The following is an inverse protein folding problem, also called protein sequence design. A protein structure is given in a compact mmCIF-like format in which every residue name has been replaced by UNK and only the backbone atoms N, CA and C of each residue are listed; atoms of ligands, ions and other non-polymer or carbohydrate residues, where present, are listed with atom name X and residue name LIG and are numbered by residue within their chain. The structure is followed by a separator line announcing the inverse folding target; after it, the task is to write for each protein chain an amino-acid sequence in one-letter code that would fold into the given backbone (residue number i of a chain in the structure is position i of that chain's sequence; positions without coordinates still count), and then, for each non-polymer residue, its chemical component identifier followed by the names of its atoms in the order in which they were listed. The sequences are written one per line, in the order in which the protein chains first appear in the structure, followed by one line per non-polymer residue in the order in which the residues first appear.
data_IF_775277474259
#
_entry.id   IF_775277474259
#
_cell.length_a   1.000
_cell.length_b   1.000
_cell.length_c   1.000
_cell.angle_alpha   90.00
_cell.angle_beta   90.00
_cell.angle_gamma   90.00
#
_symmetry.space_group_name_H-M   'P 1'
#
loop_
_entity.id
_entity.type
_entity.pdbx_description
1 polymer ?
#
# COMPACT_ATOMS: atom_id res chain seq x y z
N UNK A 1 -54.96 1.61 24.56
CA UNK A 1 -55.33 2.91 24.81
C UNK A 1 -54.04 3.72 24.20
N UNK A 2 -53.82 4.47 23.42
CA UNK A 2 -54.12 5.27 22.65
C UNK A 2 -53.36 6.11 21.28
N UNK A 3 -53.65 5.30 20.15
CA UNK A 3 -54.91 5.79 18.76
C UNK A 3 -53.21 7.79 18.70
N UNK A 4 -53.18 7.57 17.38
CA UNK A 4 -53.22 9.03 16.74
C UNK A 4 -52.36 10.16 16.81
N UNK A 5 -52.24 10.99 15.87
CA UNK A 5 -51.97 10.48 14.12
C UNK A 5 -50.81 11.11 13.57
N UNK A 6 -50.26 10.96 12.18
CA UNK A 6 -50.71 11.42 11.03
C UNK A 6 -50.30 12.81 10.26
N UNK A 7 -49.46 13.22 9.37
CA UNK A 7 -49.55 14.43 8.71
C UNK A 7 -48.82 14.07 7.56
N UNK A 8 -49.92 13.76 6.59
CA UNK A 8 -49.79 13.93 4.69
C UNK A 8 -49.12 15.50 4.48
N UNK A 9 -48.38 15.04 3.62
CA UNK A 9 -48.40 16.59 2.46
C UNK A 9 -48.00 15.83 1.15
N UNK A 10 -49.31 16.37 0.35
CA UNK A 10 -48.98 16.03 -1.19
C UNK A 10 -48.18 16.87 -2.37
N UNK A 11 -47.76 16.06 -3.33
CA UNK A 11 -48.03 16.94 -4.96
C UNK A 11 -47.32 17.50 -4.88
N UNK A 12 -46.66 17.88 -6.48
CA UNK A 12 -46.42 18.20 -7.51
C UNK A 12 -45.99 17.61 -8.70
N UNK A 13 -47.09 17.02 -9.33
CA UNK A 13 -46.93 16.37 -10.78
C UNK A 13 -46.65 17.60 -11.65
N UNK A 14 -46.22 18.21 -12.75
CA UNK A 14 -45.94 19.02 -13.64
C UNK A 14 -45.56 17.78 -15.11
N UNK A 15 -46.76 17.39 -15.74
CA UNK A 15 -46.36 16.75 -17.05
C UNK A 15 -46.80 18.22 -18.06
N UNK A 16 -45.65 18.54 -19.13
CA UNK A 16 -46.32 19.35 -20.06
C UNK A 16 -45.46 18.16 -21.72
N UNK A 17 -46.18 18.13 -22.30
CA UNK A 17 -46.30 17.60 -24.13
C UNK A 17 -45.85 18.49 -24.50
N UNK A 18 -44.72 18.36 -25.37
CA UNK A 18 -44.65 18.95 -26.46
C UNK A 18 -43.97 18.46 -27.32
N UNK A 19 -44.72 17.82 -28.69
CA UNK A 19 -44.61 17.02 -29.63
C UNK A 19 -44.44 18.22 -30.61
N UNK A 20 -42.89 17.72 -31.08
CA UNK A 20 -42.69 18.29 -32.82
C UNK A 20 -41.77 17.59 -33.43
N UNK A 21 -41.84 17.42 -34.73
CA UNK A 21 -40.92 16.20 -35.43
C UNK A 21 -39.85 17.13 -36.72
N UNK A 22 -38.86 16.90 -36.76
CA UNK A 22 -38.29 17.81 -37.94
C UNK A 22 -36.59 16.52 -38.22
N UNK A 23 -37.00 16.15 -39.06
CA UNK A 23 -35.58 15.41 -39.45
C UNK A 23 -34.67 16.18 -39.88
N UNK A 24 -33.19 15.85 -39.24
CA UNK A 24 -32.01 16.65 -39.90
C UNK A 24 -31.15 15.78 -40.13
N UNK A 25 -31.34 15.16 -40.99
CA UNK A 25 -30.14 14.13 -41.30
C UNK A 25 -28.43 15.32 -41.59
N UNK A 26 -27.75 14.45 -40.38
CA UNK A 26 -26.23 14.70 -40.49
C UNK A 26 -25.72 13.96 -40.37
N UNK A 27 -24.88 13.46 -41.01
CA UNK A 27 -23.79 12.92 -41.53
C UNK A 27 -23.26 12.04 -40.22
N UNK A 28 -23.11 11.05 -40.04
CA UNK A 28 -22.11 10.09 -39.02
C UNK A 28 -20.86 10.58 -39.57
N UNK A 29 -20.43 11.55 -38.86
CA UNK A 29 -18.68 11.05 -38.69
C UNK A 29 -18.11 11.22 -36.87
N UNK A 30 -18.64 9.59 -37.08
CA UNK A 30 -18.06 9.11 -35.71
C UNK A 30 -16.29 9.50 -35.35
N UNK A 31 -15.77 10.53 -34.41
CA UNK A 31 -13.95 10.56 -34.62
C UNK A 31 -13.71 9.17 -33.95
N UNK A 32 -13.17 8.56 -34.89
CA UNK A 32 -12.10 7.65 -34.39
C UNK A 32 -11.27 8.20 -33.52
N UNK A 33 -12.00 8.46 -32.36
CA UNK A 33 -11.37 8.31 -30.58
C UNK A 33 -10.33 7.18 -31.21
N UNK A 34 -9.05 7.14 -31.59
CA UNK A 34 -8.16 6.66 -31.17
C UNK A 34 -7.43 6.83 -29.87
N UNK A 35 -8.22 6.33 -28.77
CA UNK A 35 -7.52 5.98 -27.83
C UNK A 35 -6.52 5.76 -27.73
N UNK A 36 -5.07 6.23 -27.53
CA UNK A 36 -3.85 5.56 -27.63
C UNK A 36 -4.08 4.72 -26.80
N UNK A 37 -3.40 3.84 -27.07
CA UNK A 37 -3.50 2.30 -26.28
C UNK A 37 -2.79 2.88 -24.97
N UNK A 38 -3.15 3.03 -24.18
CA UNK A 38 -2.15 2.93 -22.48
C UNK A 38 -1.27 1.79 -22.73
N UNK A 39 -0.27 1.56 -23.22
CA UNK A 39 -0.11 0.15 -23.18
C UNK A 39 1.62 0.02 -22.80
N UNK A 40 1.66 1.30 -21.14
CA UNK A 40 2.33 1.60 -20.25
C UNK A 40 2.37 0.57 -18.96
N UNK A 41 0.90 -0.35 -18.91
CA UNK A 41 0.27 -0.69 -17.98
C UNK A 41 0.23 -2.49 -17.95
N UNK A 42 0.66 -3.20 -19.49
CA UNK A 42 0.90 -4.14 -19.76
C UNK A 42 1.71 -5.54 -19.22
N UNK A 43 2.04 -6.37 -18.92
CA UNK A 43 3.39 -6.80 -19.03
C UNK A 43 3.81 -7.57 -20.38
N UNK A 44 4.48 -7.21 -21.12
CA UNK A 44 4.73 -7.21 -22.14
C UNK A 44 5.97 -8.75 -22.40
N UNK A 45 6.31 -9.36 -22.89
CA UNK A 45 6.94 -10.49 -23.05
C UNK A 45 8.21 -9.54 -23.57
N UNK A 46 8.27 -8.49 -24.27
CA UNK A 46 9.60 -7.85 -25.69
C UNK A 46 9.82 -7.08 -25.02
N UNK A 47 9.89 -6.38 -23.67
CA UNK A 47 10.59 -5.10 -23.04
C UNK A 47 12.16 -5.35 -22.77
N UNK A 48 12.97 -5.12 -23.10
CA UNK A 48 14.31 -5.34 -23.12
C UNK A 48 14.29 -4.25 -22.12
N UNK A 49 13.84 -3.16 -21.66
CA UNK A 49 13.82 -1.77 -20.75
C UNK A 49 12.79 -2.16 -19.53
N UNK A 50 12.90 -2.23 -18.25
CA UNK A 50 12.18 -2.18 -17.22
C UNK A 50 11.38 -0.29 -17.33
N UNK A 51 10.38 -0.44 -17.54
CA UNK A 51 9.68 0.70 -17.91
C UNK A 51 10.07 1.23 -19.15
N UNK A 52 8.56 0.95 -19.73
CA UNK A 52 8.86 1.21 -21.47
C UNK A 52 8.43 2.52 -21.96
N UNK A 53 7.58 3.08 -20.91
CA UNK A 53 7.50 4.70 -21.36
C UNK A 53 7.76 5.79 -20.42
N UNK A 54 8.73 5.25 -19.35
CA UNK A 54 9.55 6.28 -19.17
C UNK A 54 9.07 6.67 -17.19
N UNK A 55 9.75 7.58 -16.28
CA UNK A 55 9.54 7.61 -15.16
C UNK A 55 8.14 8.43 -14.84
N UNK A 56 8.11 9.68 -15.88
CA UNK A 56 7.03 10.69 -15.84
C UNK A 56 6.36 10.52 -16.33
N UNK A 57 5.64 9.86 -17.42
CA UNK A 57 4.84 9.33 -17.79
C UNK A 57 4.20 8.39 -17.31
N UNK A 58 4.78 7.21 -16.83
CA UNK A 58 4.20 6.36 -15.70
C UNK A 58 3.82 6.79 -14.56
N UNK A 59 4.48 8.17 -14.05
CA UNK A 59 4.00 8.62 -13.15
C UNK A 59 2.76 9.41 -12.72
N UNK A 60 2.20 9.55 -14.19
CA UNK A 60 1.51 9.95 -14.76
C UNK A 60 0.26 9.20 -15.29
N UNK A 61 0.26 8.18 -15.19
CA UNK A 61 -0.29 6.85 -15.73
C UNK A 61 -1.79 6.27 -14.77
N UNK A 62 -2.15 5.04 -15.29
CA UNK A 62 -2.92 4.60 -14.23
C UNK A 62 -2.04 3.98 -13.97
N UNK A 63 -1.39 3.67 -12.39
CA UNK A 63 -0.58 2.49 -11.92
C UNK A 63 -0.84 2.17 -10.53
N UNK A 64 -0.45 1.21 -10.11
CA UNK A 64 -0.69 0.69 -8.59
C UNK A 64 0.76 0.70 -7.54
N UNK A 65 0.60 0.59 -6.65
CA UNK A 65 1.98 -0.23 -5.94
C UNK A 65 1.45 -1.73 -5.75
N UNK A 66 2.44 -2.65 -5.43
CA UNK A 66 2.74 -4.20 -5.39
C UNK A 66 3.53 -4.51 -4.65
N UNK A 67 3.05 -4.57 -3.35
CA UNK A 67 3.13 -5.34 -2.22
C UNK A 67 3.73 -7.12 -2.34
N UNK A 68 4.66 -7.29 -1.70
CA UNK A 68 5.24 -8.79 -2.04
C UNK A 68 4.98 -9.30 -0.84
N UNK A 69 5.36 -10.52 -0.43
CA UNK A 69 6.05 -11.53 0.60
C UNK A 69 5.39 -10.37 1.80
N UNK A 70 4.24 -9.87 1.98
CA UNK A 70 3.72 -9.39 2.87
C UNK A 70 3.41 -10.29 4.37
N UNK A 71 4.54 -10.53 5.57
CA UNK A 71 4.23 -11.27 6.44
C UNK A 71 4.01 -10.47 7.97
N UNK A 72 3.44 -10.99 8.91
CA UNK A 72 3.08 -10.88 10.15
C UNK A 72 3.44 -11.75 11.25
N UNK A 73 4.13 -11.72 11.90
CA UNK A 73 4.06 -12.47 13.36
C UNK A 73 4.17 -11.46 14.73
N UNK A 74 3.41 -12.42 15.93
CA UNK A 74 3.53 -11.71 16.74
C UNK A 74 3.93 -13.42 17.88
N UNK A 75 4.60 -12.71 19.36
CA UNK A 75 4.71 -13.74 20.09
C UNK A 75 4.58 -12.56 21.46
N UNK A 76 3.73 -13.38 22.18
CA UNK A 76 3.90 -12.98 23.87
C UNK A 76 4.17 -14.07 24.56
N UNK A 77 5.28 -14.29 25.57
CA UNK A 77 5.77 -15.18 26.31
C UNK A 77 6.45 -14.46 27.69
N UNK A 78 5.38 -15.56 28.39
CA UNK A 78 5.55 -15.44 29.83
C UNK A 78 6.51 -16.26 30.62
N UNK A 79 7.94 -15.92 30.96
CA UNK A 79 8.62 -16.47 31.37
C UNK A 79 8.53 -16.87 33.20
N UNK A 80 7.11 -15.93 33.90
CA UNK A 80 7.29 -16.53 34.66
C UNK A 80 5.35 -15.73 34.70
N UNK A 81 4.61 -16.14 35.43
CA UNK A 81 2.65 -15.72 35.47
C UNK A 81 3.21 -13.69 35.74
N UNK A 82 3.73 -12.86 36.39
CA UNK A 82 4.04 -11.82 36.22
C UNK A 82 5.17 -11.09 35.62
N UNK A 83 5.86 -12.18 34.72
CA UNK A 83 6.95 -11.79 33.63
C UNK A 83 6.71 -11.87 32.42
N UNK A 84 6.06 -10.88 31.37
CA UNK A 84 5.70 -10.79 29.85
C UNK A 84 6.56 -10.33 28.98
N UNK A 85 7.00 -11.04 28.03
CA UNK A 85 7.96 -10.62 26.99
C UNK A 85 7.42 -10.72 25.53
N UNK A 86 6.99 -9.65 24.76
CA UNK A 86 5.89 -9.63 23.67
C UNK A 86 6.14 -8.63 22.31
N UNK A 87 5.88 -8.55 21.54
CA UNK A 87 5.85 -8.15 20.57
C UNK A 87 5.41 -8.81 19.28
N UNK A 88 5.09 -7.23 18.20
CA UNK A 88 4.73 -7.82 16.77
C UNK A 88 5.85 -7.57 15.92
N UNK A 89 5.96 -8.02 14.86
CA UNK A 89 6.69 -7.68 13.56
C UNK A 89 5.88 -8.11 11.89
N UNK A 90 6.19 -6.95 11.21
CA UNK A 90 5.28 -7.12 10.33
C UNK A 90 6.62 -6.18 8.89
N UNK A 91 6.72 -7.28 7.83
CA UNK A 91 7.28 -6.91 6.54
C UNK A 91 7.14 -7.17 5.49
N UNK A 92 7.59 -6.58 4.56
CA UNK A 92 6.83 -6.58 3.15
C UNK A 92 8.15 -6.10 1.93
N UNK A 93 7.87 -6.31 1.03
CA UNK A 93 8.57 -4.83 -0.19
C UNK A 93 7.53 -4.71 -0.93
N UNK A 94 7.97 -3.04 -1.32
CA UNK A 94 7.05 -2.52 -2.28
C UNK A 94 7.76 -2.29 -3.44
N UNK A 95 6.78 -2.08 -4.50
CA UNK A 95 7.35 -2.06 -5.72
C UNK A 95 6.35 -1.03 -6.58
N UNK A 96 7.19 -0.32 -7.02
CA UNK A 96 6.73 1.06 -7.90
C UNK A 96 6.98 1.27 -9.17
N UNK A 97 6.11 0.71 -10.47
CA UNK A 97 6.17 0.50 -12.21
C UNK A 97 7.06 2.00 -12.48
N UNK A 98 6.79 3.27 -12.08
CA UNK A 98 7.94 4.19 -12.34
C UNK A 98 9.21 4.36 -11.97
N UNK A 99 9.67 3.63 -10.95
CA UNK A 99 10.99 3.37 -10.53
C UNK A 99 11.13 1.68 -10.77
N UNK A 100 11.13 1.21 -11.76
CA UNK A 100 11.25 -0.20 -11.58
C UNK A 100 12.49 -1.29 -10.95
N UNK A 101 13.90 0.01 -10.93
CA UNK A 101 14.86 -1.08 -10.83
C UNK A 101 15.43 -0.25 -9.33
N UNK A 102 14.42 0.01 -8.32
CA UNK A 102 14.00 0.15 -6.58
C UNK A 102 12.94 -0.31 -6.54
N UNK A 103 13.31 -1.40 -5.46
CA UNK A 103 12.44 -1.72 -4.58
C UNK A 103 12.22 -1.69 -2.83
N UNK A 104 11.47 -1.40 -2.37
CA UNK A 104 11.32 -0.45 -1.34
C UNK A 104 11.45 -1.91 0.17
N UNK A 105 12.21 -2.85 0.42
CA UNK A 105 12.21 -2.83 1.95
C UNK A 105 11.35 -2.43 3.09
N UNK A 106 10.22 -2.51 3.63
CA UNK A 106 9.78 -1.97 4.72
C UNK A 106 9.66 -3.20 6.02
N UNK A 107 10.03 -2.74 6.94
CA UNK A 107 9.82 -3.87 7.77
C UNK A 107 10.05 -2.44 9.57
N UNK A 108 8.68 -3.54 10.34
CA UNK A 108 8.71 -2.66 11.83
C UNK A 108 8.51 -3.57 13.01
N UNK A 109 9.03 -3.05 14.09
CA UNK A 109 9.02 -3.98 15.15
C UNK A 109 7.70 -3.09 16.16
N UNK A 110 6.47 -3.43 16.84
CA UNK A 110 6.04 -2.95 17.99
C UNK A 110 5.85 -3.74 19.46
N UNK A 111 5.95 -3.05 20.51
CA UNK A 111 5.55 -3.58 21.47
C UNK A 111 4.23 -2.73 22.25
N UNK A 112 3.54 -2.23 21.46
CA UNK A 112 2.27 -2.08 21.89
C UNK A 112 1.10 -3.56 22.16
N UNK A 113 0.47 -3.09 23.23
CA UNK A 113 -0.03 -4.34 23.96
C UNK A 113 -1.42 -4.78 22.80
N UNK A 114 -2.00 -5.96 22.75
CA UNK A 114 -2.65 -6.77 21.97
C UNK A 114 -2.52 -6.98 20.30
N UNK A 115 -2.93 -5.95 19.71
CA UNK A 115 -2.56 -6.18 18.12
C UNK A 115 -1.21 -5.53 17.78
N UNK A 116 -0.36 -4.69 18.39
CA UNK A 116 0.78 -4.61 17.95
C UNK A 116 1.44 -3.19 16.69
N UNK A 117 0.16 -3.58 16.29
CA UNK A 117 -0.18 -2.10 15.07
C UNK A 117 -1.36 -1.89 15.22
N UNK A 118 -2.14 -0.63 15.47
CA UNK A 118 -2.92 0.30 15.42
C UNK A 118 -3.21 0.88 14.24
N UNK A 119 -2.23 1.23 13.12
CA UNK A 119 -2.48 1.99 11.87
C UNK A 119 -1.93 3.69 12.10
N UNK A 120 -1.54 3.61 13.54
CA UNK A 120 -1.55 5.52 13.99
C UNK A 120 0.17 5.70 13.91
N UNK A 121 1.06 4.46 13.63
CA UNK A 121 2.67 4.74 13.70
C UNK A 121 2.96 4.52 12.07
N UNK A 122 3.77 5.64 11.70
CA UNK A 122 4.47 5.68 10.56
C UNK A 122 5.85 5.15 10.52
N UNK A 123 5.76 3.78 10.16
CA UNK A 123 7.43 3.66 10.02
C UNK A 123 7.93 3.30 8.48
N UNK A 124 9.53 4.09 8.37
CA UNK A 124 10.03 4.00 6.80
C UNK A 124 10.67 2.73 6.18
N UNK A 125 10.54 2.96 5.07
CA UNK A 125 10.99 1.58 4.08
C UNK A 125 12.53 2.31 3.48
N UNK A 126 13.28 1.21 3.53
CA UNK A 126 14.35 1.16 2.80
C UNK A 126 14.37 0.77 1.35
N UNK A 127 15.00 1.89 0.62
CA UNK A 127 14.73 1.58 -1.04
C UNK A 127 16.14 0.96 -1.23
N UNK A 128 16.18 -0.37 -2.04
CA UNK A 128 17.12 -1.03 -2.53
C UNK A 128 17.12 -0.91 -3.80
N UNK A 129 18.08 -0.48 -4.79
CA UNK A 129 18.89 -0.66 -6.12
C UNK A 129 18.61 -1.86 -6.74
N UNK A 130 17.82 -2.40 -7.69
CA UNK A 130 18.28 -3.84 -8.38
C UNK A 130 18.72 -3.92 -9.74
N UNK A 131 19.98 -3.31 -9.31
CA UNK A 131 20.60 -3.44 -10.76
C UNK A 131 21.54 -4.44 -11.12
N UNK A 132 21.33 -4.97 -12.32
CA UNK A 132 21.31 -6.59 -12.45
C UNK A 132 22.52 -7.61 -12.24
N UNK A 133 23.09 -7.38 -11.24
CA UNK A 133 24.14 -8.39 -10.47
C UNK A 133 24.50 -8.22 -8.89
N UNK A 134 24.23 -8.95 -8.26
CA UNK A 134 24.43 -9.24 -6.62
C UNK A 134 23.52 -7.51 -6.01
N UNK A 135 22.70 -7.89 -5.07
CA UNK A 135 22.27 -6.94 -4.39
C UNK A 135 22.93 -6.64 -3.56
N UNK A 136 23.56 -5.59 -3.84
CA UNK A 136 24.44 -4.87 -2.74
C UNK A 136 23.25 -4.22 -1.76
N UNK A 137 22.77 -4.85 -0.98
CA UNK A 137 21.34 -3.95 0.65
C UNK A 137 22.51 -2.89 0.81
N UNK A 138 22.24 -1.96 0.98
CA UNK A 138 22.08 -0.85 1.36
C UNK A 138 21.64 -1.08 2.45
N UNK A 139 22.26 -1.69 3.51
CA UNK A 139 21.60 -2.29 5.01
C UNK A 139 21.14 -0.66 5.72
N UNK A 140 20.10 -0.73 6.06
CA UNK A 140 19.74 0.48 6.73
C UNK A 140 19.63 -0.18 8.21
N UNK A 141 20.54 -0.13 9.08
CA UNK A 141 20.67 -0.50 10.29
C UNK A 141 21.99 0.22 11.07
N UNK A 142 21.07 1.19 11.78
CA UNK A 142 21.77 1.73 13.08
C UNK A 142 22.10 3.51 13.15
N UNK A 143 21.76 4.52 13.64
CA UNK A 143 22.14 5.57 14.14
C UNK A 143 23.52 5.99 13.62
N UNK A 144 23.68 6.64 12.27
CA UNK A 144 24.82 7.30 12.29
C UNK A 144 23.95 8.38 11.39
N UNK A 145 24.94 9.59 11.85
CA UNK A 145 24.69 11.03 11.46
C UNK A 145 25.53 11.16 10.05
N UNK A 146 25.75 10.60 9.46
CA UNK A 146 25.98 10.11 7.90
C UNK A 146 25.03 10.80 6.94
N UNK A 147 25.76 11.86 6.00
CA UNK A 147 24.47 12.17 4.96
C UNK A 147 24.32 10.99 3.81
N UNK A 148 23.10 9.86 4.34
CA UNK A 148 22.55 9.60 3.38
C UNK A 148 22.35 10.05 1.74
N UNK A 149 23.47 9.27 0.83
CA UNK A 149 23.48 9.67 -0.27
C UNK A 149 22.50 9.14 -1.04
N UNK A 150 21.54 10.74 -0.90
CA UNK A 150 19.96 10.29 -1.42
C UNK A 150 20.04 9.93 -2.97
N UNK A 151 19.79 8.92 -3.42
CA UNK A 151 19.78 8.03 -4.61
C UNK A 151 18.46 8.31 -5.23
N UNK A 152 18.83 8.58 -6.34
CA UNK A 152 17.44 9.23 -6.78
C UNK A 152 15.91 8.56 -6.73
N UNK A 153 16.59 7.20 -6.54
CA UNK A 153 15.10 6.02 -6.12
C UNK A 153 14.02 6.62 -5.28
N UNK A 154 13.97 7.48 -4.42
CA UNK A 154 12.82 8.13 -3.74
C UNK A 154 12.78 7.32 -2.18
N UNK A 155 11.84 7.67 -1.86
CA UNK A 155 11.65 7.41 -0.04
C UNK A 155 10.04 6.78 0.17
N UNK A 156 9.87 5.82 0.72
CA UNK A 156 8.45 5.08 1.41
C UNK A 156 8.46 5.10 2.75
N UNK A 157 7.40 5.28 2.82
CA UNK A 157 6.61 4.99 4.26
C UNK A 157 5.44 4.26 4.61
N UNK A 158 4.89 3.30 5.54
CA UNK A 158 3.55 2.84 5.60
C UNK A 158 2.97 2.77 6.84
N UNK A 159 1.78 2.95 7.45
CA UNK A 159 1.24 2.24 8.58
C UNK A 159 0.39 0.95 8.50
N UNK A 160 0.19 0.09 8.99
CA UNK A 160 -0.33 -1.30 9.70
C UNK A 160 -1.04 -0.88 10.74
N UNK A 161 -2.78 -1.54 10.37
CA UNK A 161 -3.52 -1.81 11.68
C UNK A 161 -3.77 -3.09 10.81
N UNK A 162 -3.71 -4.50 12.32
CA UNK A 162 -3.51 -5.61 12.12
C UNK A 162 -5.16 -5.91 12.57
N UNK A 163 -5.82 -5.22 13.17
CA UNK A 163 -7.01 -5.52 13.59
C UNK A 163 -8.13 -5.22 11.94
N UNK A 164 -7.95 -4.54 11.16
CA UNK A 164 -8.64 -4.26 9.57
C UNK A 164 -7.80 -5.15 8.82
N UNK A 165 -6.28 -5.22 9.11
CA UNK A 165 -5.80 -5.36 7.40
C UNK A 165 -5.33 -4.20 6.65
N UNK A 166 -5.43 -3.09 7.42
CA UNK A 166 -5.30 -1.80 6.44
C UNK A 166 -3.72 -1.33 6.75
N UNK A 167 -3.57 -1.17 4.89
CA UNK A 167 -2.01 -0.94 4.74
C UNK A 167 -2.29 0.37 4.49
N UNK A 168 -1.05 1.25 4.75
CA UNK A 168 -1.18 2.68 4.28
C UNK A 168 -0.10 2.68 3.63
N UNK A 169 0.47 3.24 2.46
CA UNK A 169 1.54 3.52 1.80
C UNK A 169 1.79 5.47 1.55
N UNK A 170 2.45 5.67 1.63
CA UNK A 170 3.00 7.20 1.10
C UNK A 170 4.25 6.75 0.62
N UNK A 171 4.93 7.30 -0.61
CA UNK A 171 6.04 7.62 -1.25
C UNK A 171 6.50 8.64 -1.87
N UNK A 172 7.48 9.13 -2.13
CA UNK A 172 7.92 9.90 -2.93
C UNK A 172 8.68 9.53 -3.87
N UNK A 173 9.10 10.40 -4.93
CA UNK A 173 9.99 9.96 -6.04
C UNK A 173 10.45 11.13 -6.97
N UNK A 174 11.37 11.02 -7.60
CA UNK A 174 12.26 11.97 -8.51
C UNK A 174 11.99 11.45 -10.05
N UNK A 175 11.90 12.15 -11.13
CA UNK A 175 12.10 11.44 -12.12
C UNK A 175 12.45 12.64 -13.28
N UNK A 176 14.48 12.30 -12.71
CA UNK A 176 15.24 12.71 -13.94
C UNK A 176 15.34 12.90 -15.14
N UNK A 177 14.38 12.43 -16.35
CA UNK A 177 14.49 12.31 -17.26
C UNK A 177 14.97 13.63 -18.53
N UNK A 178 14.91 14.82 -17.66
CA UNK A 178 15.27 15.96 -17.84
C UNK A 178 16.30 16.48 -16.89
N UNK A 179 17.53 16.46 -17.07
CA UNK A 179 18.12 16.99 -16.02
C UNK A 179 18.27 18.51 -15.55
N UNK A 180 17.74 18.79 -16.55
CA UNK A 180 17.65 20.59 -16.45
C UNK A 180 16.04 20.73 -15.15
N UNK A 181 15.08 19.90 -15.29
CA UNK A 181 13.70 20.03 -14.73
C UNK A 181 13.64 18.84 -14.21
N UNK A 182 13.82 18.50 -13.28
CA UNK A 182 13.75 16.89 -12.72
C UNK A 182 12.17 17.12 -12.00
N UNK A 183 11.29 16.42 -11.98
CA UNK A 183 9.59 16.17 -11.63
C UNK A 183 9.85 15.66 -10.42
N UNK A 184 9.11 15.95 -9.28
CA UNK A 184 9.14 15.74 -7.87
C UNK A 184 7.78 14.93 -7.86
N UNK A 185 7.34 14.12 -7.79
CA UNK A 185 6.43 13.28 -7.27
C UNK A 185 5.89 12.59 -5.58
N UNK A 186 4.95 12.76 -5.32
CA UNK A 186 4.35 12.13 -4.23
C UNK A 186 2.84 11.55 -3.91
N UNK A 187 2.92 10.30 -3.42
CA UNK A 187 1.95 10.01 -3.71
C UNK A 187 1.26 8.99 -2.40
N UNK A 188 0.00 9.34 -2.16
CA UNK A 188 -0.52 8.01 -1.03
C UNK A 188 -2.02 6.92 -1.48
N UNK A 189 -1.81 6.02 -0.87
CA UNK A 189 -3.01 5.45 -0.88
C UNK A 189 -2.85 4.55 0.51
N UNK A 190 -4.06 3.81 0.15
CA UNK A 190 -4.51 2.71 1.10
C UNK A 190 -5.18 1.09 0.55
N UNK A 191 -5.05 -0.03 1.05
CA UNK A 191 -5.24 -1.19 0.60
C UNK A 191 -6.07 -2.13 1.71
N UNK A 192 -6.24 -3.69 1.88
CA UNK A 192 -6.71 -4.34 3.30
C UNK A 192 -5.54 -5.61 2.79
N UNK A 193 -5.03 -5.87 3.16
CA UNK A 193 -3.97 -6.97 3.07
C UNK A 193 -5.01 -8.39 3.55
N UNK A 194 -5.66 -9.37 3.42
CA UNK A 194 -5.73 -10.99 3.23
C UNK A 194 -4.89 -11.30 4.66
N UNK A 195 -4.81 -11.93 5.67
CA UNK A 195 -3.96 -12.55 6.70
C UNK A 195 -4.67 -14.29 6.73
N UNK A 196 -3.80 -14.80 6.43
CA UNK A 196 -3.78 -16.15 6.73
C UNK A 196 -3.15 -16.86 7.89
N UNK A 197 -3.83 -16.82 9.24
CA UNK A 197 -2.30 -16.87 10.45
C UNK A 197 -2.81 -18.02 11.52
N UNK A 198 -2.15 -18.61 11.55
CA UNK A 198 -2.28 -19.56 12.75
C UNK A 198 -1.66 -19.13 14.09
N UNK A 199 -2.25 -19.85 14.81
CA UNK A 199 -1.82 -19.00 16.58
C UNK A 199 -1.59 -21.03 17.20
N UNK A 200 -0.46 -20.48 17.77
CA UNK A 200 -0.28 -21.50 18.74
C UNK A 200 -0.12 -21.28 20.43
N UNK A 201 -0.42 -21.76 20.73
CA UNK A 201 -0.95 -21.72 22.47
C UNK A 201 -0.25 -22.85 23.43
N UNK A 202 0.81 -22.23 24.01
CA UNK A 202 1.24 -23.49 25.38
C UNK A 202 1.09 -22.90 26.95
N UNK A 203 1.12 -23.65 27.78
CA UNK A 203 0.98 -23.19 29.14
C UNK A 203 1.71 -24.33 29.53
N UNK A 204 2.28 -24.04 30.75
CA UNK A 204 2.63 -25.24 31.46
C UNK A 204 2.02 -24.93 33.40
N UNK A 205 0.95 -26.13 33.35
CA UNK A 205 0.56 -25.83 34.67
C UNK A 205 1.44 -26.30 35.74
N UNK A 206 2.66 -26.97 35.59
CA UNK A 206 3.11 -27.26 37.11
C UNK A 206 5.22 -26.77 36.44
N UNK A 207 4.82 -25.17 36.29
CA UNK A 207 5.77 -24.74 35.89
C UNK A 207 7.04 -24.43 37.14
N UNK A 208 8.16 -24.57 36.96
CA UNK A 208 9.16 -24.43 37.72
C UNK A 208 10.15 -23.21 37.03
N UNK A 209 10.63 -22.94 38.22
CA UNK A 209 11.55 -21.61 37.88
C UNK A 209 12.74 -21.80 37.10
N UNK A 210 13.00 -21.48 36.03
CA UNK A 210 13.58 -21.91 34.66
C UNK A 210 13.19 -22.50 33.44
N UNK A 211 12.00 -22.31 34.06
CA UNK A 211 11.07 -22.75 32.75
C UNK A 211 9.96 -21.71 32.15
N UNK A 212 9.52 -22.07 30.46
CA UNK A 212 8.47 -20.62 30.05
C UNK A 212 7.08 -21.27 30.97
N UNK A 213 6.43 -20.43 31.46
CA UNK A 213 5.65 -20.75 31.79
C UNK A 213 3.97 -20.78 30.91
N UNK A 214 4.09 -19.56 29.92
CA UNK A 214 3.28 -19.85 28.58
C UNK A 214 3.68 -18.95 27.52
N UNK A 215 3.06 -19.31 26.28
CA UNK A 215 3.14 -18.73 24.66
C UNK A 215 1.91 -18.51 24.28
N UNK A 216 1.97 -17.18 23.56
CA UNK A 216 0.69 -17.17 22.21
C UNK A 216 2.22 -16.51 20.97
N UNK A 217 2.19 -17.13 20.02
CA UNK A 217 2.19 -17.31 19.09
C UNK A 217 1.28 -16.97 17.78
N UNK A 218 1.17 -15.74 16.74
CA UNK A 218 1.24 -15.90 15.90
C UNK A 218 1.63 -15.34 14.32
N UNK A 219 1.38 -16.65 13.31
CA UNK A 219 2.69 -16.74 12.67
C UNK A 219 1.45 -16.67 11.43
N UNK A 220 1.56 -15.48 10.30
CA UNK A 220 0.45 -15.51 9.15
C UNK A 220 1.38 -15.81 7.93
N UNK A 221 0.73 -16.39 6.82
CA UNK A 221 1.05 -17.17 5.81
C UNK A 221 1.55 -15.55 4.95
N UNK A 222 2.51 -15.66 3.79
CA UNK A 222 2.88 -14.54 3.20
C UNK A 222 1.80 -13.94 1.70
N UNK A 223 1.21 -12.81 2.21
CA UNK A 223 0.15 -13.02 0.77
C UNK A 223 1.25 -11.40 0.03
N UNK A 224 -0.33 -10.91 -1.24
CA UNK A 224 0.66 -9.60 -1.54
C UNK A 224 -0.73 -9.12 -1.78
N UNK A 225 -0.53 -7.55 -1.69
CA UNK A 225 -1.40 -6.81 -2.36
C UNK A 225 -1.19 -5.89 -3.01
N UNK A 226 -1.98 -5.04 -3.74
CA UNK A 226 -1.94 -4.04 -5.03
C UNK A 226 -3.04 -3.05 -4.31
N UNK A 227 -2.23 -2.05 -4.28
CA UNK A 227 -2.75 -0.55 -3.70
C UNK A 227 -2.64 0.30 -4.98
N UNK A 228 -3.54 1.17 -5.18
CA UNK A 228 -3.69 2.30 -6.02
C UNK A 228 -3.82 3.41 -5.18
N UNK A 229 -3.00 4.70 -5.86
CA UNK A 229 -3.11 5.33 -5.18
C UNK A 229 -4.50 6.33 -5.54
N UNK A 230 -4.61 6.99 -3.78
CA UNK A 230 -5.92 7.87 -3.67
C UNK A 230 -5.42 9.41 -3.80
N UNK A 231 -4.18 9.96 -3.71
CA UNK A 231 -3.58 11.52 -4.14
C UNK A 231 -2.03 10.68 -4.74
N UNK A 232 -2.34 11.89 -5.96
CA UNK A 232 -0.66 12.08 -6.16
C UNK A 232 -0.55 13.63 -6.19
N UNK A 233 0.81 13.82 -6.31
CA UNK A 233 0.93 15.38 -6.46
C UNK A 233 2.64 15.89 -7.37
N UNK A 234 3.05 16.24 -8.28
CA UNK A 234 4.07 16.33 -8.59
C UNK A 234 4.57 18.30 -8.59
N UNK A 235 5.67 18.32 -8.54
CA UNK A 235 6.58 19.86 -8.77
C UNK A 235 7.55 19.27 -9.65
N UNK A 236 7.76 20.33 -10.55
CA UNK A 236 8.64 20.76 -11.55
C UNK A 236 9.23 22.23 -11.04
#
# INVERSE_FOLDING_TARGET
MTRLPSLLTALLLIFLPFSSPFPHSSSSHRPLLLHPRDNCTLPAPLSKTPNPCGCTRTSFSSWSWTLTDFYFHSSVIFSTPSHQIDGGWVSFTLAHPAVPDTKFGCDAASTQLHDWFYGDQEFNCTARAIVGGEGKGYGGGGGGDGEEEEGLAGKARFRFDRSSGRVDVVQSWVCAEDPVYPIFFKASGSGNVSLSCNETKYQNANWTSGQIYSTDIVECTKANLTIKPSEISAIS
#
